data_IF_886197243183
#
_entry.id   IF_886197243183
#
_cell.length_a   1.000
_cell.length_b   1.000
_cell.length_c   1.000
_cell.angle_alpha   90.00
_cell.angle_beta   90.00
_cell.angle_gamma   90.00
#
_symmetry.space_group_name_H-M   'P 1'
#
loop_
_entity.id
_entity.type
_entity.pdbx_description
1 polymer ?
#
# COMPACT_ATOMS: atom_id res chain seq x y z
N UNK A 1 24.74 23.47 34.72
CA UNK A 1 24.92 22.25 34.21
C UNK A 1 23.68 21.65 34.06
N UNK A 2 22.16 21.81 33.48
CA UNK A 2 21.23 20.78 33.22
C UNK A 2 21.34 19.69 33.08
N UNK A 3 22.05 18.58 34.01
CA UNK A 3 21.88 17.35 34.57
C UNK A 3 21.29 16.70 33.16
N UNK A 4 22.03 15.76 32.06
CA UNK A 4 21.44 14.94 31.53
C UNK A 4 20.06 13.75 31.73
N UNK A 5 20.70 13.64 33.38
CA UNK A 5 20.09 12.56 33.66
C UNK A 5 18.97 13.61 34.18
N UNK A 6 18.57 14.32 34.86
CA UNK A 6 17.82 15.38 35.22
C UNK A 6 16.16 15.39 33.48
N UNK A 7 16.95 15.54 32.88
CA UNK A 7 16.26 15.81 31.27
C UNK A 7 15.89 14.23 31.06
N UNK A 8 16.59 13.40 31.19
CA UNK A 8 15.88 12.18 31.13
C UNK A 8 14.91 11.81 31.69
N UNK A 9 15.10 11.88 33.26
CA UNK A 9 14.02 11.67 34.25
C UNK A 9 12.89 12.19 34.00
N UNK A 10 12.63 13.92 33.59
CA UNK A 10 11.17 14.59 33.22
C UNK A 10 10.86 13.39 32.02
N UNK A 11 11.59 13.24 30.77
CA UNK A 11 11.24 12.64 29.47
C UNK A 11 10.46 11.55 30.20
N UNK A 12 11.00 10.63 31.01
CA UNK A 12 10.31 9.30 31.41
C UNK A 12 8.94 9.57 31.95
N UNK A 13 9.16 10.65 32.76
CA UNK A 13 7.63 11.10 33.54
C UNK A 13 6.86 11.19 32.54
N UNK A 14 7.35 11.98 31.38
CA UNK A 14 6.20 12.70 30.36
C UNK A 14 5.46 11.61 29.75
N UNK A 15 6.30 10.72 29.62
CA UNK A 15 5.96 9.81 28.20
C UNK A 15 4.59 9.46 28.64
N UNK A 16 3.97 8.56 29.93
CA UNK A 16 2.45 8.38 29.66
C UNK A 16 1.68 9.18 29.47
N UNK A 17 2.06 10.78 29.65
CA UNK A 17 1.34 11.67 29.35
C UNK A 17 1.13 12.19 27.78
N UNK A 18 2.20 11.58 27.35
CA UNK A 18 2.50 11.92 25.74
C UNK A 18 1.67 10.70 25.14
N UNK A 19 1.43 10.11 25.78
CA UNK A 19 0.97 8.68 25.43
C UNK A 19 -0.72 9.08 25.64
N UNK A 20 -1.41 8.95 26.58
CA UNK A 20 -2.71 9.71 26.56
C UNK A 20 -2.81 11.11 25.77
N UNK A 21 -2.01 11.80 25.58
CA UNK A 21 -2.65 12.80 24.56
C UNK A 21 -2.88 12.16 22.96
N UNK A 22 -1.19 11.25 22.28
CA UNK A 22 -1.84 10.74 21.37
C UNK A 22 -3.27 10.20 21.07
N UNK A 23 -2.96 9.09 22.36
CA UNK A 23 -4.71 8.25 22.29
C UNK A 23 -5.69 9.35 21.64
N UNK A 24 -5.82 10.26 22.72
CA UNK A 24 -7.08 11.27 22.60
C UNK A 24 -7.23 12.10 20.92
N UNK A 25 -6.21 12.52 20.52
CA UNK A 25 -6.07 12.92 19.45
C UNK A 25 -6.10 11.76 18.27
N UNK A 26 -5.77 10.42 18.41
CA UNK A 26 -6.31 9.53 17.57
C UNK A 26 -7.82 9.40 18.01
N UNK A 27 -8.10 9.46 18.55
CA UNK A 27 -10.04 9.25 18.52
C UNK A 27 -10.73 10.62 18.23
N UNK A 28 -10.19 11.63 18.64
CA UNK A 28 -10.81 13.09 18.08
C UNK A 28 -10.79 13.02 16.49
N UNK A 29 -9.78 12.24 16.14
CA UNK A 29 -9.26 12.23 14.36
C UNK A 29 -10.09 10.92 14.20
N UNK A 30 -10.44 10.34 14.85
CA UNK A 30 -11.28 9.28 14.05
C UNK A 30 -13.29 9.78 14.08
N UNK A 31 -13.35 10.18 15.03
CA UNK A 31 -14.46 11.10 15.14
C UNK A 31 -14.71 11.79 13.98
N UNK A 32 -13.91 12.97 14.10
CA UNK A 32 -14.13 14.01 12.78
C UNK A 32 -13.76 12.92 11.46
N UNK A 33 -13.23 11.94 10.60
CA UNK A 33 -13.42 10.93 9.89
C UNK A 33 -14.79 10.65 9.77
N UNK A 34 -14.91 9.87 11.47
CA UNK A 34 -16.12 9.47 11.16
C UNK A 34 -18.00 10.14 10.72
N UNK A 35 -17.43 11.68 11.16
CA UNK A 35 -18.77 12.34 10.77
C UNK A 35 -18.85 12.78 9.36
N UNK A 36 -17.46 13.51 8.87
CA UNK A 36 -16.99 13.23 7.44
C UNK A 36 -17.63 11.97 6.58
N UNK A 37 -17.36 10.83 7.21
CA UNK A 37 -18.08 9.86 6.60
C UNK A 37 -19.40 9.99 6.33
N UNK A 38 -20.05 9.98 7.35
CA UNK A 38 -21.50 10.01 7.42
C UNK A 38 -22.22 11.64 6.88
N UNK A 39 -21.26 12.70 6.21
CA UNK A 39 -21.79 13.83 5.76
C UNK A 39 -22.04 13.39 4.18
N UNK A 40 -20.94 12.71 3.81
CA UNK A 40 -20.40 12.34 2.71
C UNK A 40 -20.59 11.20 1.93
N UNK A 41 -21.00 10.16 2.99
CA UNK A 41 -21.84 8.98 2.22
C UNK A 41 -22.32 8.59 3.25
N UNK A 42 -23.95 8.99 3.28
CA UNK A 42 -24.51 9.04 4.92
C UNK A 42 -25.18 7.38 5.04
N UNK A 43 -25.47 6.93 3.54
CA UNK A 43 -25.57 5.18 3.95
C UNK A 43 -24.54 4.13 4.29
N UNK A 44 -24.76 3.18 5.22
CA UNK A 44 -23.50 2.53 5.89
C UNK A 44 -23.74 1.23 4.58
N UNK A 45 -24.78 1.11 3.80
CA UNK A 45 -23.86 -0.13 2.91
C UNK A 45 -22.64 0.30 2.31
N UNK A 46 -23.39 1.47 1.53
CA UNK A 46 -22.22 2.05 0.62
C UNK A 46 -20.66 2.37 0.87
N UNK A 47 -20.93 2.47 2.24
CA UNK A 47 -19.80 2.74 3.02
C UNK A 47 -18.93 1.17 3.52
N UNK A 48 -19.62 0.28 3.22
CA UNK A 48 -19.29 -1.24 3.53
C UNK A 48 -18.95 -1.63 1.82
N UNK A 49 -19.42 -1.26 1.31
CA UNK A 49 -19.19 -1.51 -0.32
C UNK A 49 -17.84 -0.84 -0.70
N UNK A 50 -17.72 0.21 0.00
CA UNK A 50 -16.48 1.02 -0.49
C UNK A 50 -15.22 -0.05 0.41
N UNK A 51 -15.65 -0.04 1.86
CA UNK A 51 -14.12 -0.69 2.30
C UNK A 51 -14.06 -2.37 1.33
N UNK A 52 -15.37 -2.89 1.01
CA UNK A 52 -14.93 -4.17 0.59
C UNK A 52 -14.49 -3.42 -0.70
N UNK A 53 -14.32 -2.93 -1.76
CA UNK A 53 -13.55 -2.09 -2.85
C UNK A 53 -12.69 -2.23 -2.67
N UNK A 54 -11.75 -1.50 -1.80
CA UNK A 54 -10.42 -1.07 -0.95
C UNK A 54 -9.33 -2.79 -0.78
N UNK A 55 -10.42 -3.48 -0.16
CA UNK A 55 -10.44 -5.25 0.19
C UNK A 55 -9.75 -6.10 -0.94
N UNK A 56 -10.89 -5.27 -1.74
CA UNK A 56 -10.06 -6.40 -3.45
C UNK A 56 -9.18 -5.76 -3.46
N UNK A 57 -8.92 -4.55 -4.13
CA UNK A 57 -8.10 -3.71 -4.50
C UNK A 57 -6.33 -4.08 -4.00
N UNK A 58 -6.74 -4.17 -2.77
CA UNK A 58 -5.24 -5.03 -2.17
C UNK A 58 -5.21 -6.25 -2.34
N UNK A 59 -5.87 -7.23 -2.31
CA UNK A 59 -5.82 -8.66 -3.16
C UNK A 59 -5.37 -8.44 -4.12
N UNK A 60 -6.09 -7.84 -5.18
CA UNK A 60 -5.50 -7.65 -6.72
C UNK A 60 -4.28 -7.18 -7.00
N UNK A 61 -3.46 -6.14 -6.03
CA UNK A 61 -2.01 -6.07 -6.05
C UNK A 61 -1.17 -6.98 -5.68
N UNK A 62 -1.50 -7.77 -4.32
CA UNK A 62 -1.12 -9.31 -4.09
C UNK A 62 -0.93 -9.70 -4.48
N UNK A 63 -2.13 -10.28 -5.59
CA UNK A 63 -1.79 -10.93 -6.55
C UNK A 63 -0.95 -10.85 -8.01
N UNK A 64 -1.25 -9.87 -8.35
CA UNK A 64 -0.48 -9.20 -9.52
C UNK A 64 1.34 -9.01 -9.01
N UNK A 65 1.53 -8.86 -7.68
CA UNK A 65 2.87 -8.82 -7.26
C UNK A 65 4.00 -10.69 -7.31
N UNK A 66 3.17 -11.35 -6.72
CA UNK A 66 3.09 -12.73 -7.32
C UNK A 66 3.15 -12.94 -8.11
N UNK A 67 1.97 -12.84 -9.42
CA UNK A 67 2.43 -13.10 -10.91
C UNK A 67 3.74 -12.63 -10.98
N UNK A 68 4.38 -11.46 -11.04
CA UNK A 68 4.91 -10.72 -11.40
C UNK A 68 6.65 -11.23 -11.08
N UNK A 69 6.85 -12.03 -9.48
CA UNK A 69 7.45 -12.95 -8.73
C UNK A 69 7.53 -14.37 -9.80
N UNK A 70 6.58 -14.96 -10.20
CA UNK A 70 6.60 -15.94 -10.70
C UNK A 70 7.45 -15.97 -12.46
N UNK A 71 6.83 -14.76 -12.97
CA UNK A 71 7.34 -14.56 -14.10
C UNK A 71 9.09 -14.20 -14.19
N UNK A 72 9.37 -13.40 -13.14
CA UNK A 72 10.57 -13.59 -13.29
C UNK A 72 11.36 -14.69 -12.64
N UNK A 73 10.91 -15.35 -12.04
CA UNK A 73 11.89 -17.01 -11.57
C UNK A 73 11.58 -17.64 -12.72
N UNK A 74 10.13 -17.61 -13.62
CA UNK A 74 10.29 -18.43 -14.91
C UNK A 74 11.36 -17.93 -16.35
N UNK A 75 11.11 -16.78 -16.02
CA UNK A 75 12.46 -15.98 -17.17
C UNK A 75 13.35 -16.53 -16.73
N UNK A 76 14.48 -16.44 -15.00
CA UNK A 76 15.63 -16.81 -14.88
C UNK A 76 16.18 -18.26 -14.99
N UNK A 77 15.00 -19.16 -14.95
CA UNK A 77 14.98 -20.45 -15.51
C UNK A 77 15.41 -20.34 -17.05
N UNK A 78 14.92 -19.79 -17.61
CA UNK A 78 15.42 -20.17 -19.22
C UNK A 78 16.65 -19.03 -19.31
N UNK A 79 16.94 -18.15 -18.65
CA UNK A 79 17.94 -17.83 -18.98
C UNK A 79 18.10 -16.17 -17.76
N UNK A 80 19.45 -16.13 -17.37
CA UNK A 80 19.82 -15.20 -16.17
C UNK A 80 20.65 -13.58 -16.63
N UNK A 81 20.48 -13.77 -18.44
CA UNK A 81 21.34 -12.76 -18.29
C UNK A 81 20.66 -11.32 -19.34
N UNK A 82 21.30 -10.51 -19.22
CA UNK A 82 19.98 -8.72 -19.38
C UNK A 82 19.45 -8.98 -20.59
N UNK A 83 18.45 -7.73 -20.89
CA UNK A 83 17.82 -7.74 -22.26
C UNK A 83 18.55 -7.60 -23.37
N UNK A 84 19.71 -6.59 -23.00
CA UNK A 84 20.41 -6.22 -23.75
C UNK A 84 21.56 -7.08 -24.35
N UNK A 85 21.75 -8.19 -23.55
CA UNK A 85 22.35 -9.77 -23.76
C UNK A 85 21.74 -10.56 -24.51
N UNK A 86 20.39 -10.63 -24.01
CA UNK A 86 19.65 -11.62 -24.94
C UNK A 86 19.82 -11.02 -26.59
N UNK A 87 19.31 -9.52 -26.70
CA UNK A 87 19.27 -9.22 -28.33
C UNK A 87 20.45 -9.51 -28.91
N UNK A 88 21.75 -9.46 -28.25
CA UNK A 88 22.74 -9.27 -28.84
C UNK A 88 23.18 -11.25 -29.29
N UNK A 89 22.70 -11.95 -28.76
CA UNK A 89 22.95 -13.18 -28.41
C UNK A 89 21.42 -13.78 -29.37
N UNK A 90 20.45 -13.71 -29.70
CA UNK A 90 19.53 -14.19 -29.60
C UNK A 90 18.91 -13.53 -30.73
N UNK A 91 18.91 -12.09 -30.90
CA UNK A 91 18.32 -11.27 -31.58
C UNK A 91 17.26 -10.87 -30.87
N UNK A 92 16.63 -9.74 -31.30
CA UNK A 92 15.37 -9.18 -31.19
C UNK A 92 13.93 -9.79 -30.33
N UNK A 93 13.68 -10.33 -31.51
CA UNK A 93 12.79 -11.12 -31.35
C UNK A 93 12.37 -12.54 -30.18
N UNK A 94 13.60 -13.10 -30.42
CA UNK A 94 13.76 -13.76 -29.35
C UNK A 94 14.07 -13.35 -27.67
N UNK A 95 14.74 -12.21 -27.81
CA UNK A 95 14.73 -11.50 -26.58
C UNK A 95 13.19 -11.07 -26.19
N UNK A 96 12.62 -10.21 -26.57
CA UNK A 96 11.26 -9.92 -26.50
C UNK A 96 10.42 -11.39 -26.14
N UNK A 97 10.36 -12.56 -26.67
CA UNK A 97 9.86 -13.79 -26.62
C UNK A 97 9.69 -14.51 -24.45
N UNK A 98 11.29 -13.80 -24.36
CA UNK A 98 11.80 -14.36 -23.13
C UNK A 98 11.22 -13.64 -22.47
N UNK A 99 11.27 -11.97 -22.00
CA UNK A 99 11.15 -10.58 -21.47
C UNK A 99 9.45 -10.57 -21.31
N UNK A 100 8.66 -10.76 -22.59
CA UNK A 100 7.44 -10.50 -22.40
C UNK A 100 6.35 -10.76 -21.00
N UNK A 101 6.58 -11.77 -20.87
CA UNK A 101 5.50 -12.34 -19.79
C UNK A 101 5.65 -11.43 -18.26
N UNK A 102 7.65 -10.68 -18.12
CA UNK A 102 7.63 -9.86 -17.16
C UNK A 102 7.21 -8.75 -17.28
N UNK A 103 7.22 -8.00 -18.89
CA UNK A 103 6.64 -6.93 -19.01
C UNK A 103 5.19 -6.89 -18.94
N UNK A 104 4.70 -7.92 -19.29
CA UNK A 104 3.27 -8.49 -19.08
C UNK A 104 2.52 -8.22 -17.56
N UNK A 105 3.38 -9.27 -16.54
CA UNK A 105 3.26 -9.06 -15.34
C UNK A 105 3.47 -7.21 -14.45
N UNK A 106 4.43 -6.95 -15.20
CA UNK A 106 5.04 -5.29 -14.65
C UNK A 106 3.75 -4.31 -14.85
N UNK A 107 2.93 -4.32 -16.12
CA UNK A 107 1.74 -3.65 -16.53
C UNK A 107 0.53 -4.08 -15.75
N UNK A 108 0.31 -5.63 -15.21
CA UNK A 108 -1.07 -6.00 -15.01
C UNK A 108 -0.93 -5.40 -13.18
N UNK A 109 0.55 -5.15 -13.05
CA UNK A 109 0.81 -4.51 -11.01
C UNK A 109 0.85 -3.60 -11.41
N UNK A 110 1.43 -2.58 -12.26
CA UNK A 110 1.30 -1.23 -12.22
C UNK A 110 -0.62 -0.50 -12.39
N UNK A 111 -1.12 -1.23 -13.43
CA UNK A 111 -2.50 -0.88 -13.59
C UNK A 111 -3.06 -1.93 -12.31
N UNK A 112 -3.17 -2.48 -11.15
CA UNK A 112 -3.69 -3.00 -10.33
C UNK A 112 -3.28 -1.79 -8.93
N UNK A 113 -2.36 -1.27 -9.01
CA UNK A 113 -1.70 -0.04 -7.82
C UNK A 113 -2.76 1.02 -8.39
N UNK A 114 -2.61 1.32 -9.47
CA UNK A 114 -3.51 2.32 -9.89
C UNK A 114 -4.72 2.77 -9.93
N UNK A 115 -5.34 1.38 -9.64
CA UNK A 115 -7.34 0.55 -9.36
C UNK A 115 -6.95 1.05 -7.47
N UNK A 116 -5.98 0.44 -7.17
CA UNK A 116 -6.03 0.75 -5.62
C UNK A 116 -5.57 2.27 -5.24
N UNK A 117 -5.37 3.04 -5.84
CA UNK A 117 -4.93 4.18 -5.51
C UNK A 117 -6.27 5.35 -5.85
N UNK A 118 -7.23 4.70 -7.34
CA UNK A 118 -8.27 5.39 -7.84
C UNK A 118 -9.15 5.21 -6.81
N UNK A 119 -9.56 4.01 -6.31
CA UNK A 119 -10.20 3.65 -5.12
C UNK A 119 -10.37 4.23 -3.93
N UNK A 120 -8.86 4.56 -3.02
CA UNK A 120 -8.69 4.95 -1.79
C UNK A 120 -8.87 6.23 -2.29
N UNK A 121 -8.71 6.75 -3.63
CA UNK A 121 -8.73 8.21 -3.61
C UNK A 121 -10.44 9.32 -3.96
N UNK A 122 -11.15 8.28 -4.38
CA UNK A 122 -12.71 8.31 -4.19
C UNK A 122 -13.29 9.27 -3.01
N UNK A 123 -12.94 8.18 -1.80
CA UNK A 123 -13.52 8.29 -0.62
C UNK A 123 -12.65 9.09 0.75
N UNK A 124 -11.62 10.10 0.71
CA UNK A 124 -10.55 9.92 1.35
C UNK A 124 -10.71 9.60 3.37
N UNK A 125 -11.90 10.27 3.49
CA UNK A 125 -12.35 10.13 5.06
C UNK A 125 -12.25 8.53 5.02
N UNK A 126 -13.16 7.87 4.31
CA UNK A 126 -13.43 6.41 4.46
C UNK A 126 -12.19 5.47 4.19
N UNK A 127 -10.97 5.94 3.61
CA UNK A 127 -9.40 5.39 3.13
C UNK A 127 -9.20 5.27 4.59
N UNK A 128 -8.61 6.92 5.65
CA UNK A 128 -8.21 6.66 6.78
C UNK A 128 -8.99 6.32 7.73
N UNK A 129 -10.38 5.99 7.80
CA UNK A 129 -11.09 5.47 8.69
C UNK A 129 -10.60 3.83 8.30
N UNK A 130 -10.57 3.27 7.10
CA UNK A 130 -10.23 1.88 6.80
C UNK A 130 -8.77 1.56 7.02
N UNK A 131 -7.69 2.40 7.12
CA UNK A 131 -6.04 2.20 7.61
C UNK A 131 -6.11 2.33 8.94
N UNK A 132 -6.41 2.94 9.81
CA UNK A 132 -6.81 2.56 10.86
C UNK A 132 -7.15 1.48 11.60
N UNK A 133 -8.21 1.00 11.10
CA UNK A 133 -8.49 -0.28 11.31
C UNK A 133 -7.98 -1.69 11.14
N UNK A 134 -6.80 -1.36 10.26
CA UNK A 134 -5.85 -2.36 9.46
C UNK A 134 -4.74 -1.82 9.88
N UNK A 135 -4.22 -1.12 10.80
CA UNK A 135 -2.73 -0.64 11.50
C UNK A 135 -2.38 -1.68 12.96
#
# INVERSE_FOLDING_TARGET
MTDKATLSALTELLKPLAKSLSSIDHSLSLLADLELAKEFVPDAAKRLEHYAAIDSAVAADAAAYENLKRAQEARNAISSLSFSDLVKLKGQEEADKITAPITDALNARKDAIKNEQDIRGQFPALDRIYRRQHS
#
